data_IF_933638364752
#
_entry.id   IF_933638364752
#
_cell.length_a   1.000
_cell.length_b   1.000
_cell.length_c   1.000
_cell.angle_alpha   90.00
_cell.angle_beta   90.00
_cell.angle_gamma   90.00
#
_symmetry.space_group_name_H-M   'P 1'
#
loop_
_entity.id
_entity.type
_entity.pdbx_description
1 polymer ?
#
# COMPACT_ATOMS: atom_id res chain seq x y z
N UNK A 1 17.65 9.57 8.86
CA UNK A 1 17.78 8.57 8.17
C UNK A 1 16.49 7.97 7.75
N UNK A 2 16.25 7.50 6.51
CA UNK A 2 14.69 7.15 6.16
C UNK A 2 14.44 6.13 6.95
N UNK A 3 12.99 6.69 7.56
CA UNK A 3 11.86 5.28 8.37
C UNK A 3 12.03 3.85 8.08
N UNK A 4 12.31 3.53 6.58
CA UNK A 4 12.23 2.09 6.36
C UNK A 4 13.47 1.47 6.87
N UNK A 5 14.61 2.03 7.26
CA UNK A 5 15.83 1.68 7.55
C UNK A 5 15.55 1.37 9.36
N UNK A 6 15.15 2.15 9.72
CA UNK A 6 14.78 1.92 11.47
C UNK A 6 14.08 1.29 12.19
N UNK A 7 12.77 0.74 11.12
CA UNK A 7 11.80 -0.02 11.46
C UNK A 7 12.35 -1.32 11.90
N UNK A 8 12.94 -1.90 11.21
CA UNK A 8 13.53 -3.14 11.42
C UNK A 8 14.35 -3.26 12.83
N UNK A 9 14.72 -2.36 13.12
CA UNK A 9 15.77 -2.12 14.22
C UNK A 9 15.41 -1.84 16.29
N UNK A 10 13.34 -2.00 15.94
CA UNK A 10 12.73 -1.99 16.92
C UNK A 10 12.33 -2.82 17.16
N UNK A 11 11.59 -3.06 18.31
CA UNK A 11 10.59 -3.61 18.96
C UNK A 11 9.50 -3.79 18.50
N UNK A 12 9.18 -2.32 18.78
CA UNK A 12 7.70 -1.95 18.62
C UNK A 12 7.80 -0.90 18.45
N UNK A 13 5.87 -0.07 17.63
CA UNK A 13 6.36 0.97 16.80
C UNK A 13 4.77 1.28 17.85
N UNK A 14 4.94 2.95 18.05
CA UNK A 14 3.56 3.63 19.28
C UNK A 14 3.57 4.75 18.04
N UNK A 15 1.84 4.99 17.64
CA UNK A 15 1.59 6.06 16.85
C UNK A 15 0.27 6.23 17.39
N UNK A 16 0.08 7.74 16.69
CA UNK A 16 -1.78 7.93 17.00
C UNK A 16 -2.06 7.68 15.82
N UNK A 17 -1.87 8.27 14.21
CA UNK A 17 -2.53 8.22 13.13
C UNK A 17 -1.33 8.25 12.07
N UNK A 18 -0.16 7.54 12.36
CA UNK A 18 1.02 8.46 11.32
C UNK A 18 0.87 6.89 10.11
N UNK A 19 1.05 6.93 9.09
CA UNK A 19 1.27 5.81 7.97
C UNK A 19 2.42 5.09 8.24
N UNK A 20 3.27 5.43 9.31
CA UNK A 20 4.40 4.78 9.66
C UNK A 20 4.25 3.31 10.34
N UNK A 21 3.00 3.56 11.37
CA UNK A 21 2.43 1.97 11.62
C UNK A 21 1.95 1.12 10.69
N UNK A 22 1.50 1.63 9.32
CA UNK A 22 1.50 0.44 8.42
C UNK A 22 2.75 0.13 7.82
N UNK A 23 3.55 0.95 8.01
CA UNK A 23 4.96 0.50 7.12
C UNK A 23 5.65 -0.68 8.36
N UNK A 24 5.37 -0.78 9.59
CA UNK A 24 5.77 -1.26 10.53
C UNK A 24 5.39 -2.41 10.71
N UNK A 25 3.56 -2.51 10.71
CA UNK A 25 2.91 -3.97 10.00
C UNK A 25 3.87 -4.73 8.89
N UNK A 26 3.61 -4.28 7.64
CA UNK A 26 4.12 -4.60 6.22
C UNK A 26 5.82 -5.02 6.98
N UNK A 27 6.40 -5.09 7.88
CA UNK A 27 7.77 -5.39 8.18
C UNK A 27 7.53 -6.54 9.29
N UNK A 28 6.65 -6.94 9.72
CA UNK A 28 6.34 -7.86 11.06
C UNK A 28 6.44 -7.20 12.76
N UNK A 29 6.65 -5.57 12.48
CA UNK A 29 7.26 -5.05 13.83
C UNK A 29 5.57 -5.04 14.47
N UNK A 30 5.79 -4.85 15.73
CA UNK A 30 4.31 -5.12 16.31
C UNK A 30 3.89 -3.63 16.68
N UNK A 31 2.45 -3.12 16.57
CA UNK A 31 2.07 -2.21 16.35
C UNK A 31 1.03 -1.56 17.51
N UNK A 32 1.46 -0.39 18.36
CA UNK A 32 0.63 -0.05 19.20
C UNK A 32 -0.46 1.30 18.84
N UNK A 33 -1.70 1.23 18.45
CA UNK A 33 -1.97 2.46 18.16
C UNK A 33 -3.10 3.30 19.13
N UNK A 34 -2.81 4.58 18.91
CA UNK A 34 -3.47 5.38 19.99
C UNK A 34 -4.59 6.11 19.47
N UNK A 35 -4.69 6.50 18.41
CA UNK A 35 -5.44 6.91 17.16
C UNK A 35 -6.29 6.03 16.85
N UNK A 36 -7.47 6.44 15.50
CA UNK A 36 -8.20 5.51 15.17
C UNK A 36 -7.67 5.27 13.17
N UNK A 37 -6.17 5.06 13.32
CA UNK A 37 -5.92 4.71 11.36
C UNK A 37 -6.67 3.87 10.51
N UNK A 38 -6.28 3.80 9.46
CA UNK A 38 -7.18 2.74 8.58
C UNK A 38 -6.88 1.65 8.48
N UNK A 39 -5.58 1.31 9.24
CA UNK A 39 -4.85 -0.18 9.84
C UNK A 39 -5.65 -0.57 10.86
N UNK A 40 -5.60 0.48 11.84
CA UNK A 40 -6.42 -0.03 13.51
C UNK A 40 -7.65 -0.97 13.37
N UNK A 41 -7.75 -1.37 14.25
CA UNK A 41 -9.24 -2.21 15.14
C UNK A 41 -9.72 -3.63 13.66
N UNK A 42 -8.71 -4.16 13.23
CA UNK A 42 -8.40 -4.97 12.16
C UNK A 42 -7.97 -6.47 12.90
N UNK A 43 -7.01 -6.28 14.12
CA UNK A 43 -6.45 -7.38 15.01
C UNK A 43 -5.50 -7.52 14.68
N UNK A 44 -4.72 -6.77 13.94
CA UNK A 44 -3.35 -6.75 13.09
C UNK A 44 -1.93 -6.27 14.49
N UNK A 45 -3.35 -4.85 15.12
CA UNK A 45 -2.32 -4.16 15.83
C UNK A 45 -3.02 -3.85 17.50
N UNK A 46 -2.47 -3.49 18.40
CA UNK A 46 -2.49 -3.00 19.87
C UNK A 46 -3.09 -1.57 20.28
N UNK A 47 -4.87 -1.92 19.68
CA UNK A 47 -5.69 -0.72 20.29
C UNK A 47 -5.71 0.00 21.32
N UNK A 48 -5.87 1.36 21.55
CA UNK A 48 -6.02 1.69 22.82
C UNK A 48 -7.68 2.49 21.82
N UNK A 49 -8.09 2.59 20.80
CA UNK A 49 -9.83 2.80 20.81
C UNK A 49 -9.97 1.74 20.61
N UNK A 50 -11.77 1.56 20.60
CA UNK A 50 -12.38 0.76 20.42
C UNK A 50 -12.90 1.59 18.92
N UNK A 51 -13.05 0.35 17.85
CA UNK A 51 -13.91 0.05 16.49
C UNK A 51 -14.72 -0.52 16.36
N UNK A 52 -16.00 0.50 16.64
CA UNK A 52 -17.69 -0.66 16.70
C UNK A 52 -17.89 -0.99 15.47
N UNK A 53 -17.62 -0.26 14.33
CA UNK A 53 -17.67 -0.27 12.88
C UNK A 53 -16.69 -1.66 12.21
N UNK A 54 -15.51 -1.91 13.15
CA UNK A 54 -14.76 -2.82 12.10
C UNK A 54 -14.61 -4.09 13.02
N UNK A 55 -15.75 -4.86 12.60
CA UNK A 55 -15.98 -6.23 13.15
C UNK A 55 -15.20 -7.55 12.69
N UNK A 56 -14.33 -7.37 11.17
CA UNK A 56 -13.85 -8.04 10.85
C UNK A 56 -12.43 -8.29 11.38
N UNK A 57 -12.03 -9.08 11.13
CA UNK A 57 -10.18 -9.68 11.30
C UNK A 57 -9.52 -9.88 10.15
N UNK A 58 -8.58 -8.87 9.61
CA UNK A 58 -7.81 -9.10 8.71
C UNK A 58 -6.73 -9.91 8.85
N UNK A 59 -6.49 -10.83 8.07
CA UNK A 59 -4.83 -10.79 7.60
C UNK A 59 -4.03 -9.35 6.93
N UNK A 60 -2.58 -9.69 7.22
CA UNK A 60 -1.75 -8.49 6.81
C UNK A 60 -2.41 -8.52 5.12
N UNK A 61 -2.09 -9.35 4.25
CA UNK A 61 -2.26 -9.42 2.48
C UNK A 61 -3.45 -9.09 2.87
N UNK A 62 -4.50 -9.42 3.38
CA UNK A 62 -6.41 -8.39 3.12
C UNK A 62 -6.19 -7.28 3.09
N UNK A 63 -5.47 -6.59 4.24
CA UNK A 63 -5.35 -5.31 4.50
C UNK A 63 -4.94 -4.13 3.39
N UNK A 64 -3.47 -5.41 2.84
CA UNK A 64 -2.66 -4.58 2.09
C UNK A 64 -3.38 -4.75 0.69
N UNK A 65 -4.24 -5.40 -0.11
CA UNK A 65 -5.15 -5.79 -1.32
C UNK A 65 -6.17 -4.98 -0.54
N UNK A 66 -6.73 -4.47 0.04
CA UNK A 66 -7.39 -3.63 0.20
C UNK A 66 -7.18 -1.92 -0.07
N UNK A 67 -5.66 -1.98 0.79
CA UNK A 67 -5.43 -0.27 0.87
C UNK A 67 -4.51 0.02 -0.11
N UNK A 68 -3.68 -0.77 -0.99
CA UNK A 68 -2.41 -0.40 -1.91
C UNK A 68 -2.77 -1.32 -3.24
N UNK A 69 -4.14 -2.24 -3.39
CA UNK A 69 -4.68 -2.59 -4.75
C UNK A 69 -5.89 -2.35 -5.34
N UNK A 70 -6.94 -2.30 -4.24
CA UNK A 70 -8.29 -1.96 -4.64
C UNK A 70 -8.75 -0.87 -4.23
N UNK A 71 -8.26 0.20 -3.25
CA UNK A 71 -8.79 1.54 -3.11
C UNK A 71 -7.88 2.10 -3.87
N UNK A 72 -6.96 2.57 -3.54
CA UNK A 72 -5.95 3.82 -4.96
C UNK A 72 -6.01 3.26 -6.08
N UNK A 73 -5.86 4.27 -7.38
CA UNK A 73 -6.12 4.58 -8.90
C UNK A 73 -4.51 4.58 -8.57
N UNK A 74 -3.25 4.22 -9.08
CA UNK A 74 -2.45 4.53 -9.66
C UNK A 74 -2.07 5.16 -11.60
N UNK A 75 -1.35 5.97 -11.41
CA UNK A 75 -1.21 6.59 -12.71
C UNK A 75 0.63 7.02 -13.15
N UNK A 76 0.38 6.69 -14.56
CA UNK A 76 2.16 6.88 -15.16
C UNK A 76 2.21 8.14 -15.97
N UNK A 77 2.96 8.99 -15.40
CA UNK A 77 3.06 10.34 -16.10
C UNK A 77 3.97 10.28 -17.37
N UNK A 78 4.80 9.14 -17.59
CA UNK A 78 5.73 9.00 -18.50
C UNK A 78 4.82 8.01 -19.49
N UNK A 79 4.01 6.93 -19.37
CA UNK A 79 3.22 6.57 -20.64
C UNK A 79 1.62 7.16 -20.77
N UNK A 80 1.56 8.29 -20.00
CA UNK A 80 0.16 8.63 -19.62
C UNK A 80 -1.00 7.90 -19.68
N UNK A 81 -0.94 7.02 -18.44
CA UNK A 81 -2.23 5.57 -18.57
C UNK A 81 -2.25 5.31 -16.90
N UNK A 82 -3.48 4.85 -16.59
CA UNK A 82 -3.40 4.05 -15.51
C UNK A 82 -2.72 2.95 -15.26
N UNK A 83 -1.79 2.58 -14.45
CA UNK A 83 -1.47 1.41 -13.73
C UNK A 83 -1.88 0.79 -12.83
N UNK A 84 -0.99 -0.25 -12.56
CA UNK A 84 -1.09 -1.08 -11.11
C UNK A 84 0.05 -0.27 -10.16
N UNK A 85 -0.73 -0.72 -8.58
CA UNK A 85 0.47 -0.66 -7.78
C UNK A 85 2.19 -0.69 -8.01
N UNK A 86 1.98 -2.61 -8.74
CA UNK A 86 3.42 -3.29 -8.94
C UNK A 86 4.34 -2.31 -10.02
N UNK A 87 3.93 -1.68 -11.02
CA UNK A 87 4.67 -1.04 -12.09
C UNK A 87 4.62 0.29 -11.43
N UNK A 88 3.78 0.84 -10.49
CA UNK A 88 5.06 1.83 -9.40
C UNK A 88 5.67 1.48 -8.53
N UNK A 89 5.88 0.48 -7.93
CA UNK A 89 6.75 -0.01 -6.92
C UNK A 89 7.88 -0.11 -8.26
N UNK A 90 7.42 -0.84 -9.48
CA UNK A 90 8.87 -1.32 -10.35
C UNK A 90 9.53 -0.22 -10.70
N UNK A 91 9.04 1.50 -10.65
CA UNK A 91 9.60 2.50 -11.13
C UNK A 91 10.13 2.99 -10.20
N UNK A 92 9.85 3.17 -8.84
CA UNK A 92 10.32 3.45 -7.54
C UNK A 92 12.06 2.97 -7.38
N UNK A 93 12.16 1.64 -7.85
CA UNK A 93 12.73 0.59 -7.31
C UNK A 93 14.43 1.21 -8.29
N UNK A 94 13.68 1.61 -9.60
CA UNK A 94 14.49 2.06 -10.59
C UNK A 94 15.42 3.61 -10.73
N UNK A 95 16.57 3.50 -10.51
CA UNK A 95 17.34 4.77 -10.56
C UNK A 95 17.82 6.09 -11.18
N UNK A 96 16.11 5.89 -12.35
CA UNK A 96 15.81 6.62 -13.24
C UNK A 96 14.48 6.93 -13.50
N UNK A 97 13.59 6.02 -12.65
CA UNK A 97 12.46 5.98 -12.46
C UNK A 97 11.60 5.45 -13.98
N UNK A 98 12.32 4.96 -14.74
CA UNK A 98 11.67 4.61 -16.20
C UNK A 98 11.31 3.68 -16.18
N UNK A 99 10.13 3.38 -16.75
CA UNK A 99 9.64 1.80 -17.16
C UNK A 99 10.75 1.12 -18.30
N UNK A 100 11.33 0.18 -18.11
CA UNK A 100 11.76 -0.60 -19.16
C UNK A 100 11.11 -1.05 -19.27
N UNK A 101 9.67 -0.89 -20.00
CA UNK A 101 8.78 -1.92 -20.67
C UNK A 101 8.90 -2.19 -21.89
N UNK A 102 8.85 -3.74 -22.06
CA UNK A 102 8.50 -4.05 -23.42
C UNK A 102 7.25 -3.53 -24.03
N UNK A 103 7.79 -2.92 -25.30
CA UNK A 103 6.37 -2.17 -26.08
C UNK A 103 5.10 -3.14 -26.28
N UNK A 104 5.16 -4.46 -26.31
CA UNK A 104 4.00 -4.72 -25.94
C UNK A 104 2.99 -4.63 -25.04
N UNK A 105 3.74 -4.26 -23.58
CA UNK A 105 2.97 -4.26 -22.11
C UNK A 105 1.95 -3.07 -22.37
N UNK A 106 2.55 -1.95 -23.17
CA UNK A 106 1.38 -0.52 -23.23
C UNK A 106 0.77 -0.79 -23.91
N UNK A 107 0.70 -1.84 -24.75
CA UNK A 107 -0.67 -2.13 -26.07
C UNK A 107 -1.28 -2.83 -25.18
N UNK A 108 -1.07 -3.92 -23.97
CA UNK A 108 -1.96 -4.68 -23.50
C UNK A 108 -2.94 -4.15 -22.64
N UNK A 109 -2.35 -3.17 -22.03
CA UNK A 109 -2.42 -1.84 -20.86
C UNK A 109 -3.54 -0.94 -21.65
N UNK A 110 -3.26 -0.39 -23.12
CA UNK A 110 -4.06 0.29 -23.84
C UNK A 110 -5.25 -0.41 -24.15
N UNK A 111 -5.07 -1.73 -24.51
CA UNK A 111 -6.43 -2.61 -24.71
C UNK A 111 -7.54 -3.00 -23.76
N UNK A 112 -6.49 -2.68 -22.53
CA UNK A 112 -7.10 -3.23 -21.51
C UNK A 112 -8.47 -1.89 -20.86
N UNK A 113 -7.72 -0.68 -20.68
CA UNK A 113 -8.06 0.27 -20.54
C UNK A 113 -9.61 0.63 -21.31
N UNK A 114 -9.37 0.55 -22.73
CA UNK A 114 -10.17 0.82 -23.46
C UNK A 114 -11.54 0.01 -23.45
N UNK A 115 -11.32 -1.84 -22.99
CA UNK A 115 -12.57 -2.48 -22.77
C UNK A 115 -12.86 -1.78 -21.15
N UNK A 116 -12.23 -1.25 -20.38
CA UNK A 116 -13.20 -0.78 -19.38
C UNK A 116 -13.55 0.60 -18.97
N UNK A 117 -13.28 1.00 -20.11
CA UNK A 117 -14.49 2.33 -20.61
C UNK A 117 -15.50 2.36 -21.41
N UNK A 118 -15.92 1.19 -22.26
CA UNK A 118 -16.69 0.02 -22.73
C UNK A 118 -18.25 -0.38 -21.94
N UNK A 119 -17.84 -0.71 -20.74
CA UNK A 119 -18.68 -1.12 -19.99
C UNK A 119 -18.82 -0.06 -18.35
#
# INVERSE_FOLDING_TARGET
YPMGQLLPKVHEVHTLTSQTGFEALLRGVKVCTYGGPFYAGWGLTEDMQNFPRRMARLSLDELVAGTLLLYPTYYDWQTANFCRAEDVCFRLLQPNGQMRGRIWARFVNFIRNKLRRRG
#
